data_IF_732353338457
#
_entry.id   IF_732353338457
#
_cell.length_a   1.000
_cell.length_b   1.000
_cell.length_c   1.000
_cell.angle_alpha   90.00
_cell.angle_beta   90.00
_cell.angle_gamma   90.00
#
_symmetry.space_group_name_H-M   'P 1'
#
loop_
_entity.id
_entity.type
_entity.pdbx_description
1 polymer ?
#
# COMPACT_ATOMS: atom_id res chain seq x y z
N UNK A 1 82.94 -11.88 39.74
CA UNK A 1 81.91 -12.12 39.36
C UNK A 1 80.97 -11.14 38.68
N UNK A 2 81.01 -10.33 37.83
CA UNK A 2 80.58 -9.50 37.44
C UNK A 2 78.87 -10.23 36.60
N UNK A 3 77.98 -9.10 36.87
CA UNK A 3 76.47 -9.74 36.23
C UNK A 3 76.07 -7.92 36.06
N UNK A 4 76.15 -8.03 34.99
CA UNK A 4 75.55 -6.38 34.25
C UNK A 4 73.83 -6.16 34.14
N UNK A 5 73.72 -5.10 34.46
CA UNK A 5 72.17 -4.79 34.28
C UNK A 5 71.94 -4.40 32.35
N UNK A 6 70.85 -4.72 31.86
CA UNK A 6 70.07 -4.49 30.93
C UNK A 6 68.59 -4.32 30.88
N UNK A 7 68.28 -3.29 31.12
CA UNK A 7 67.14 -2.53 30.94
C UNK A 7 66.56 -2.83 29.34
N UNK A 8 65.19 -3.01 28.82
CA UNK A 8 64.63 -3.08 27.36
C UNK A 8 63.76 -1.70 27.20
N UNK A 9 63.86 -1.19 25.67
CA UNK A 9 63.66 0.14 25.58
C UNK A 9 62.11 -0.21 25.34
N UNK A 10 61.43 0.78 25.70
CA UNK A 10 60.30 0.93 25.78
C UNK A 10 60.12 1.10 24.80
N UNK A 11 59.21 0.66 23.53
CA UNK A 11 58.66 0.98 21.80
C UNK A 11 57.24 1.79 22.37
N UNK A 12 57.34 3.03 22.53
CA UNK A 12 56.13 3.86 22.11
C UNK A 12 55.52 3.68 20.87
N UNK A 13 54.87 2.47 20.71
CA UNK A 13 53.39 2.23 19.26
C UNK A 13 52.91 3.98 19.61
N UNK A 14 53.09 4.95 18.93
CA UNK A 14 51.78 5.73 17.99
C UNK A 14 51.10 4.85 17.39
N UNK A 15 49.74 4.85 18.12
CA UNK A 15 48.55 4.69 17.32
C UNK A 15 48.37 6.01 16.26
N UNK A 16 48.47 6.13 15.39
CA UNK A 16 47.80 7.36 14.65
C UNK A 16 46.58 6.97 14.02
N UNK A 17 45.32 7.43 15.24
CA UNK A 17 43.63 6.96 14.66
C UNK A 17 43.65 8.28 13.45
N UNK A 18 44.12 7.13 12.28
CA UNK A 18 43.39 7.74 11.09
C UNK A 18 41.64 7.36 11.18
N UNK A 19 41.12 8.81 11.57
CA UNK A 19 39.85 9.23 11.44
C UNK A 19 39.52 9.36 10.18
N UNK A 20 38.73 8.95 9.50
CA UNK A 20 38.65 8.96 7.94
C UNK A 20 37.89 10.04 8.01
N UNK A 21 38.61 10.97 7.25
CA UNK A 21 38.11 12.63 7.15
C UNK A 21 36.73 11.91 5.57
N UNK A 22 35.55 12.16 6.44
CA UNK A 22 34.64 11.93 5.43
C UNK A 22 34.42 12.84 4.16
N UNK A 23 34.64 12.44 3.03
CA UNK A 23 34.49 13.23 1.97
C UNK A 23 33.12 14.03 1.88
N UNK A 24 33.06 15.01 1.73
CA UNK A 24 31.28 15.29 1.25
C UNK A 24 30.50 14.54 0.17
N UNK A 25 29.88 14.15 0.23
CA UNK A 25 29.45 13.03 -1.17
C UNK A 25 29.19 13.82 -2.07
N UNK A 26 29.50 13.69 -3.14
CA UNK A 26 29.62 14.02 -4.41
C UNK A 26 28.05 14.88 -4.94
N UNK A 27 27.64 15.74 -4.92
CA UNK A 27 26.10 16.04 -5.58
C UNK A 27 25.70 14.74 -7.36
N UNK A 28 25.01 14.21 -6.65
CA UNK A 28 24.53 12.81 -7.38
C UNK A 28 24.97 11.78 -6.93
N UNK A 29 25.77 11.59 -5.89
CA UNK A 29 25.95 9.60 -5.70
C UNK A 29 24.71 9.53 -4.87
N UNK A 30 24.47 8.39 -5.27
CA UNK A 30 23.21 7.75 -4.49
C UNK A 30 23.76 7.45 -3.06
N UNK A 31 22.89 7.74 -2.21
CA UNK A 31 22.80 7.64 -0.73
C UNK A 31 22.70 6.22 0.02
N UNK A 32 23.28 4.55 -0.48
CA UNK A 32 22.96 3.66 0.45
C UNK A 32 22.13 3.97 1.66
N UNK A 33 21.00 3.21 1.60
CA UNK A 33 20.00 3.52 2.75
C UNK A 33 20.18 1.63 3.73
N UNK A 34 19.91 1.83 4.50
CA UNK A 34 19.63 0.59 5.21
C UNK A 34 18.18 0.16 5.02
N UNK A 35 18.39 -1.26 4.52
CA UNK A 35 16.86 -1.82 4.12
C UNK A 35 15.65 -1.91 4.46
N UNK A 36 15.88 -2.31 5.82
CA UNK A 36 15.39 -2.28 7.02
C UNK A 36 14.43 -0.47 7.36
N UNK A 37 14.79 0.15 6.77
CA UNK A 37 14.51 2.00 7.49
C UNK A 37 13.54 2.07 7.05
N UNK A 38 12.13 2.73 7.37
CA UNK A 38 10.98 3.33 7.53
C UNK A 38 11.26 3.72 6.05
N UNK A 39 11.82 4.84 5.31
CA UNK A 39 11.87 5.12 4.14
C UNK A 39 11.88 4.11 2.96
N UNK A 40 12.52 3.22 3.10
CA UNK A 40 12.89 2.24 2.04
C UNK A 40 12.20 1.63 1.92
N UNK A 41 11.52 0.79 3.38
CA UNK A 41 10.44 -0.39 3.78
C UNK A 41 9.17 0.52 2.41
N UNK A 42 8.46 1.95 2.89
CA UNK A 42 7.48 2.50 2.31
C UNK A 42 7.83 2.81 0.73
N UNK A 43 8.88 2.88 0.57
CA UNK A 43 8.86 3.31 -0.84
C UNK A 43 8.86 1.82 -1.70
N UNK A 44 9.13 1.08 -1.15
CA UNK A 44 8.95 -0.77 -1.68
C UNK A 44 7.33 -0.91 -1.51
N UNK A 45 6.81 -0.66 -0.49
CA UNK A 45 5.48 -0.64 -0.29
C UNK A 45 4.49 0.08 -1.70
N UNK A 46 5.54 1.46 -2.00
CA UNK A 46 4.42 2.14 -3.13
C UNK A 46 4.79 1.57 -4.49
N UNK A 47 6.14 0.76 -4.32
CA UNK A 47 6.78 0.22 -6.14
C UNK A 47 5.62 -1.16 -5.83
N UNK A 48 5.08 -1.56 -4.93
CA UNK A 48 4.45 -2.95 -5.16
C UNK A 48 2.72 -2.79 -4.99
N UNK A 49 2.62 -1.54 -4.68
CA UNK A 49 1.01 -0.74 -4.60
C UNK A 49 0.94 -0.72 -6.36
N UNK A 50 1.65 -0.18 -7.06
CA UNK A 50 1.41 0.22 -8.24
C UNK A 50 1.81 -1.06 -8.94
N UNK A 51 2.68 -2.12 -8.51
CA UNK A 51 3.06 -3.72 -9.02
C UNK A 51 1.90 -4.75 -9.01
N UNK A 52 0.77 -4.29 -8.17
CA UNK A 52 -0.77 -5.09 -8.08
C UNK A 52 -1.32 -4.80 -8.66
N UNK A 53 -1.61 -3.14 -8.62
CA UNK A 53 -2.57 -2.39 -9.58
C UNK A 53 -2.35 -2.63 -11.08
N UNK A 54 -0.97 -3.11 -11.69
CA UNK A 54 -0.67 -3.23 -13.13
C UNK A 54 -0.72 -4.61 -13.51
N UNK A 55 -0.48 -5.82 -12.50
CA UNK A 55 -0.66 -7.19 -12.71
C UNK A 55 -1.84 -7.45 -13.18
N UNK A 56 -2.93 -7.12 -12.93
CA UNK A 56 -4.81 -7.02 -13.13
C UNK A 56 -5.02 -8.39 -12.85
N UNK A 57 -4.24 -9.18 -12.09
CA UNK A 57 -4.25 -10.31 -11.77
C UNK A 57 -4.25 -10.63 -10.12
N UNK A 58 -5.81 -11.76 -9.18
CA UNK A 58 -5.68 -11.80 -8.00
C UNK A 58 -4.70 -13.09 -8.33
N UNK A 59 -4.48 -13.71 -8.81
CA UNK A 59 -3.81 -15.39 -8.34
C UNK A 59 -1.93 -14.62 -8.58
N UNK A 60 -2.11 -13.34 -9.21
CA UNK A 60 -0.31 -12.79 -8.77
C UNK A 60 -0.25 -11.58 -7.75
N UNK A 61 -1.08 -11.77 -7.39
CA UNK A 61 -1.33 -10.38 -5.97
C UNK A 61 -0.27 -10.90 -4.94
N UNK A 62 0.48 -9.68 -4.51
CA UNK A 62 1.84 -9.79 -3.59
C UNK A 62 1.61 -9.29 -2.33
N UNK A 63 2.30 -9.52 -1.43
CA UNK A 63 2.60 -8.68 -0.32
C UNK A 63 4.39 -8.67 -0.35
N UNK A 64 4.56 -7.64 0.43
CA UNK A 64 6.09 -6.82 0.61
C UNK A 64 6.39 -7.92 1.66
N UNK A 65 7.35 -8.55 1.64
CA UNK A 65 8.40 -9.62 1.99
C UNK A 65 9.50 -8.58 2.75
N UNK A 66 11.25 -9.07 2.63
CA UNK A 66 12.52 -8.28 3.09
C UNK A 66 12.30 -7.57 1.69
N UNK A 67 13.08 -6.11 2.37
CA UNK A 67 13.31 -5.13 1.49
C UNK A 67 15.35 -5.73 1.54
N UNK A 68 15.69 -6.05 0.82
CA UNK A 68 17.34 -6.44 0.71
C UNK A 68 18.12 -5.37 -0.11
N UNK A 69 18.38 -4.10 -0.61
CA UNK A 69 18.92 -3.27 -1.32
C UNK A 69 18.00 -2.00 -1.74
N UNK A 70 18.26 -0.85 -0.92
CA UNK A 70 17.67 0.59 -0.93
C UNK A 70 18.64 1.63 -1.41
N UNK A 71 18.71 2.63 -2.40
CA UNK A 71 19.21 3.55 -2.56
C UNK A 71 18.94 4.97 -3.14
N UNK A 72 18.89 5.82 -2.54
CA UNK A 72 17.87 7.05 -2.25
C UNK A 72 18.97 8.12 -3.61
N UNK A 73 18.69 8.74 -4.14
CA UNK A 73 18.99 9.44 -4.88
C UNK A 73 18.57 11.33 -5.40
N UNK A 74 18.54 12.17 -4.46
CA UNK A 74 18.23 13.69 -4.86
C UNK A 74 18.48 13.74 -6.27
N UNK A 75 17.27 14.12 -7.24
CA UNK A 75 17.94 14.15 -8.76
C UNK A 75 17.06 16.31 -8.80
N UNK A 76 17.99 16.71 -8.78
CA UNK A 76 17.90 18.35 -9.24
C UNK A 76 16.40 18.62 -10.00
N UNK A 77 15.67 19.30 -9.59
CA UNK A 77 13.75 19.89 -10.22
C UNK A 77 13.61 18.60 -9.86
N UNK A 78 13.76 17.22 -10.40
CA UNK A 78 12.91 16.18 -10.17
C UNK A 78 11.99 15.67 -8.80
N UNK A 79 13.07 15.55 -7.95
CA UNK A 79 12.37 14.87 -6.46
C UNK A 79 13.50 14.05 -6.08
N UNK A 80 13.05 12.86 -5.70
CA UNK A 80 14.01 11.98 -4.65
C UNK A 80 13.29 10.56 -5.35
N UNK A 81 14.32 9.93 -5.90
CA UNK A 81 14.60 8.76 -6.76
C UNK A 81 14.83 7.20 -5.66
N UNK A 82 14.11 6.79 -5.25
CA UNK A 82 14.32 5.13 -5.12
C UNK A 82 15.04 4.60 -5.93
N UNK A 83 15.69 3.58 -5.45
CA UNK A 83 16.62 2.17 -6.09
C UNK A 83 16.18 1.15 -5.31
N UNK A 84 15.21 -0.04 -5.25
CA UNK A 84 15.03 -0.87 -4.42
C UNK A 84 14.89 -2.57 -4.98
N UNK A 85 15.25 -3.08 -4.25
CA UNK A 85 15.16 -4.72 -4.46
C UNK A 85 14.93 -5.36 -3.20
N UNK A 86 13.83 -6.07 -3.46
CA UNK A 86 12.89 -6.57 -2.29
C UNK A 86 12.25 -8.09 -2.50
N UNK A 87 12.00 -8.83 -1.77
CA UNK A 87 11.56 -10.11 -1.95
C UNK A 87 9.95 -10.01 -2.29
N UNK A 88 8.96 -10.70 -2.58
CA UNK A 88 7.28 -10.46 -2.15
C UNK A 88 7.10 -12.18 -1.77
N UNK A 89 5.93 -12.04 -1.36
CA UNK A 89 5.13 -13.35 -1.13
C UNK A 89 3.72 -13.14 -1.81
N UNK A 90 3.09 -14.69 -1.87
CA UNK A 90 1.96 -14.39 -2.24
C UNK A 90 0.62 -14.03 -1.49
N UNK A 91 -0.01 -12.83 -1.82
CA UNK A 91 -0.67 -12.23 -0.57
C UNK A 91 -1.49 -13.01 -0.25
N UNK A 92 -2.08 -14.16 -0.31
CA UNK A 92 -3.26 -15.47 0.39
C UNK A 92 -2.36 -16.58 1.25
N UNK A 93 -1.43 -16.70 0.21
CA UNK A 93 -0.61 -18.06 1.03
C UNK A 93 0.82 -18.12 1.72
N UNK A 94 1.35 -16.42 1.78
CA UNK A 94 2.68 -15.97 2.41
C UNK A 94 3.28 -17.26 1.81
N UNK A 95 3.38 -17.70 0.97
CA UNK A 95 4.66 -18.33 0.45
C UNK A 95 5.22 -17.38 -1.05
N UNK A 96 6.80 -17.74 -0.85
CA UNK A 96 7.59 -16.81 -1.66
C UNK A 96 7.06 -16.57 -3.47
N UNK A 97 7.00 -15.12 -3.71
CA UNK A 97 6.54 -14.72 -4.75
C UNK A 97 7.69 -14.34 -5.76
N UNK A 98 8.99 -14.67 -5.00
CA UNK A 98 10.12 -14.22 -5.65
C UNK A 98 10.61 -12.98 -5.85
N UNK A 99 11.41 -12.26 -6.29
CA UNK A 99 11.78 -10.78 -5.81
C UNK A 99 11.25 -10.05 -7.34
N UNK A 100 11.58 -8.58 -6.50
CA UNK A 100 11.18 -7.08 -7.14
C UNK A 100 12.45 -6.54 -7.86
N UNK A 101 12.50 -5.80 -8.45
CA UNK A 101 13.35 -4.48 -8.83
C UNK A 101 12.64 -3.61 -9.36
N UNK A 102 13.13 -2.45 -8.51
CA UNK A 102 11.74 -0.94 -8.99
C UNK A 102 12.87 -0.16 -8.82
N UNK A 103 12.10 1.01 -9.50
CA UNK A 103 12.62 2.48 -8.94
C UNK A 103 11.37 3.44 -8.57
N UNK A 104 11.16 4.16 -7.48
CA UNK A 104 10.24 5.28 -6.91
C UNK A 104 11.00 6.27 -7.08
N UNK A 105 9.51 6.96 -7.76
CA UNK A 105 10.57 8.47 -8.00
C UNK A 105 9.11 9.75 -7.61
N UNK A 106 9.27 10.05 -6.13
CA UNK A 106 8.69 10.89 -5.76
C UNK A 106 8.85 12.69 -5.97
N UNK A 107 8.04 12.88 -6.81
CA UNK A 107 8.15 14.37 -7.78
C UNK A 107 8.35 15.83 -6.68
N UNK A 108 8.86 16.70 -7.14
CA UNK A 108 8.26 17.64 -6.32
C UNK A 108 7.30 18.24 -5.91
N UNK A 109 6.67 18.37 -7.28
CA UNK A 109 5.61 18.75 -7.69
C UNK A 109 4.51 18.13 -6.84
N UNK A 110 3.69 18.21 -6.30
CA UNK A 110 2.51 17.74 -5.94
C UNK A 110 1.61 16.78 -7.04
N UNK A 111 2.28 15.80 -7.31
CA UNK A 111 1.45 14.18 -8.14
C UNK A 111 2.09 13.05 -8.32
N UNK A 112 0.83 11.54 -8.11
CA UNK A 112 1.71 10.87 -7.75
C UNK A 112 3.11 10.15 -7.82
N UNK A 113 3.60 9.25 -7.12
CA UNK A 113 4.89 8.63 -7.17
C UNK A 113 4.87 8.36 -8.87
N UNK A 114 5.72 8.05 -9.70
CA UNK A 114 6.33 7.83 -10.79
C UNK A 114 6.91 6.34 -10.68
N UNK A 115 6.81 5.22 -10.91
CA UNK A 115 7.00 3.95 -10.32
C UNK A 115 7.13 2.97 -11.99
N UNK A 116 8.21 1.98 -11.79
CA UNK A 116 8.88 0.93 -12.77
C UNK A 116 9.08 -0.36 -11.64
N UNK A 117 9.08 -1.19 -12.00
CA UNK A 117 8.70 -2.59 -11.17
C UNK A 117 8.86 -3.63 -12.14
N UNK A 118 10.23 -4.14 -11.89
CA UNK A 118 9.72 -5.85 -12.89
C UNK A 118 10.63 -6.68 -11.13
N UNK A 119 9.26 -7.71 -11.28
CA UNK A 119 9.50 -9.13 -10.30
C UNK A 119 9.44 -10.29 -11.41
N UNK A 120 10.24 -11.34 -10.43
CA UNK A 120 10.35 -12.84 -10.86
C UNK A 120 9.25 -13.08 -10.49
N UNK A 121 8.86 -14.44 -10.94
CA UNK A 121 7.31 -15.10 -10.50
C UNK A 121 7.95 -16.71 -10.48
N UNK A 122 7.66 -17.22 -9.66
CA UNK A 122 7.32 -18.13 -8.37
C UNK A 122 6.47 -19.49 -9.63
N UNK A 123 5.45 -19.04 -9.77
CA UNK A 123 4.49 -19.30 -10.78
C UNK A 123 4.26 -19.27 -11.84
N UNK A 124 4.41 -20.01 -12.27
CA UNK A 124 4.32 -19.74 -13.79
C UNK A 124 3.27 -18.58 -14.64
N UNK A 125 3.49 -17.98 -16.12
CA UNK A 125 2.02 -17.59 -16.23
C UNK A 125 0.85 -18.29 -16.27
N UNK A 126 0.95 -19.38 -17.14
CA UNK A 126 -0.47 -20.45 -17.20
C UNK A 126 -1.59 -20.55 -15.57
N UNK A 127 -0.37 -21.26 -14.62
CA UNK A 127 -0.48 -20.76 -13.63
C UNK A 127 -1.60 -20.38 -12.93
N UNK A 128 -1.18 -18.61 -12.86
CA UNK A 128 -1.53 -17.28 -12.77
C UNK A 128 -2.82 -17.14 -13.31
N UNK A 129 -3.23 -17.37 -14.62
CA UNK A 129 -4.12 -17.19 -15.52
C UNK A 129 -5.26 -18.16 -15.19
N UNK A 130 -5.06 -19.52 -14.65
CA UNK A 130 -6.14 -20.71 -14.23
C UNK A 130 -6.31 -20.07 -12.47
N UNK A 131 -5.57 -19.51 -12.16
CA UNK A 131 -6.43 -19.12 -10.45
C UNK A 131 -7.14 -17.97 -10.47
N UNK A 132 -6.96 -17.03 -12.02
CA UNK A 132 -7.56 -15.59 -12.12
C UNK A 132 -8.83 -16.32 -12.65
N UNK A 133 -8.84 -17.16 -13.62
CA UNK A 133 -10.38 -17.91 -13.96
C UNK A 133 -10.92 -18.39 -12.80
N UNK A 134 -10.08 -19.55 -11.91
CA UNK A 134 -11.27 -19.45 -10.56
C UNK A 134 -12.09 -18.98 -10.20
N UNK A 135 -11.44 -17.80 -9.80
CA UNK A 135 -11.77 -16.78 -8.73
C UNK A 135 -12.60 -15.71 -9.81
N UNK A 136 -12.45 -15.74 -11.02
CA UNK A 136 -13.67 -15.16 -11.55
C UNK A 136 -14.78 -16.10 -11.94
N UNK A 137 -14.55 -17.41 -12.03
CA UNK A 137 -15.73 -18.33 -12.21
C UNK A 137 -16.78 -18.53 -10.50
N UNK A 138 -15.76 -18.35 -9.59
CA UNK A 138 -16.63 -18.03 -8.23
C UNK A 138 -17.37 -16.84 -8.43
N UNK A 139 -17.20 -16.02 -8.96
CA UNK A 139 -17.46 -14.62 -8.59
C UNK A 139 -19.07 -14.63 -9.36
N UNK A 140 -18.82 -15.34 -10.73
CA UNK A 140 -20.23 -15.50 -12.03
C UNK A 140 -20.96 -16.84 -11.40
N UNK A 141 -20.50 -17.73 -11.11
CA UNK A 141 -21.46 -18.90 -10.56
C UNK A 141 -22.54 -17.82 -9.27
N UNK A 142 -22.27 -16.74 -8.65
CA UNK A 142 -23.17 -16.65 -7.67
C UNK A 142 -24.39 -16.48 -8.14
N UNK A 143 -25.68 -16.90 -7.99
CA UNK A 143 -27.13 -16.80 -7.77
C UNK A 143 -27.44 -15.44 -7.44
N UNK A 144 -27.10 -14.83 -6.86
CA UNK A 144 -27.24 -13.64 -6.18
C UNK A 144 -26.09 -12.34 -6.22
N UNK A 145 -26.35 -11.22 -6.53
CA UNK A 145 -25.24 -10.18 -6.37
C UNK A 145 -24.94 -10.62 -4.98
N UNK A 146 -23.28 -10.51 -5.44
CA UNK A 146 -22.46 -10.30 -3.90
C UNK A 146 -22.55 -9.11 -2.75
N UNK A 147 -22.98 -9.23 -2.24
CA UNK A 147 -22.56 -8.67 -0.60
C UNK A 147 -21.82 -8.78 0.76
N UNK A 148 -21.30 -7.79 0.93
CA UNK A 148 -20.72 -7.85 2.20
C UNK A 148 -20.31 -6.26 2.93
N UNK A 149 -19.89 -7.13 4.21
CA UNK A 149 -19.71 -5.58 4.96
C UNK A 149 -18.46 -5.75 6.11
N UNK A 150 -18.12 -5.44 6.60
CA UNK A 150 -16.53 -5.50 7.21
C UNK A 150 -15.42 -6.55 7.24
N UNK A 151 -15.13 -6.11 6.35
CA UNK A 151 -14.12 -7.56 5.46
C UNK A 151 -12.95 -7.12 5.94
N UNK A 152 -11.48 -7.52 6.48
CA UNK A 152 -11.92 -8.80 8.24
C UNK A 152 -12.58 -8.24 8.42
N UNK A 153 -13.61 -8.68 9.42
CA UNK A 153 -13.97 -8.61 10.46
C UNK A 153 -12.74 -8.54 11.65
N UNK A 154 -13.84 -7.60 13.10
CA UNK A 154 -13.11 -7.03 13.85
C UNK A 154 -12.04 -7.93 14.66
N UNK A 155 -12.22 -9.51 14.40
CA UNK A 155 -11.43 -10.23 14.70
C UNK A 155 -10.47 -10.70 13.52
N UNK A 156 -10.33 -9.80 12.33
CA UNK A 156 -9.28 -10.34 11.29
C UNK A 156 -9.69 -11.27 10.27
N UNK A 157 -11.04 -11.97 10.41
CA UNK A 157 -11.30 -12.94 10.01
C UNK A 157 -12.44 -12.65 8.43
N UNK A 158 -12.04 -13.62 7.39
CA UNK A 158 -12.80 -13.35 5.87
C UNK A 158 -13.58 -14.83 6.00
N UNK A 159 -14.67 -14.66 5.76
CA UNK A 159 -15.92 -15.44 5.06
C UNK A 159 -15.22 -15.94 4.05
N UNK A 160 -14.26 -17.76 3.48
CA UNK A 160 -14.13 -17.76 2.43
C UNK A 160 -15.02 -17.23 1.03
N UNK A 161 -16.04 -17.25 1.19
CA UNK A 161 -16.87 -16.88 0.06
C UNK A 161 -16.90 -15.46 -0.47
N UNK A 162 -16.12 -14.64 0.33
CA UNK A 162 -15.66 -13.89 0.20
C UNK A 162 -14.50 -12.92 0.25
N UNK A 163 -13.61 -14.02 -0.15
CA UNK A 163 -11.68 -14.32 0.01
C UNK A 163 -11.49 -13.66 -1.88
N UNK A 164 -12.31 -13.78 -2.78
CA UNK A 164 -12.55 -13.33 -4.04
C UNK A 164 -12.47 -11.72 -3.87
N UNK A 165 -13.64 -11.00 -2.79
CA UNK A 165 -13.76 -10.26 -3.11
C UNK A 165 -13.08 -8.94 -2.43
N UNK A 166 -12.68 -9.82 -1.45
CA UNK A 166 -11.41 -9.09 -0.46
C UNK A 166 -9.82 -8.93 -1.52
N UNK A 167 -9.36 -9.93 -1.98
CA UNK A 167 -8.57 -10.09 -2.98
C UNK A 167 -8.72 -8.12 -4.23
N UNK A 168 -9.97 -8.55 -4.66
CA UNK A 168 -10.51 -7.34 -5.74
C UNK A 168 -10.14 -6.18 -4.87
N UNK A 169 -10.38 -5.80 -3.72
CA UNK A 169 -10.59 -4.62 -3.15
C UNK A 169 -9.16 -4.57 -2.45
N UNK A 170 -8.38 -5.21 -2.35
CA UNK A 170 -6.84 -5.40 -2.27
C UNK A 170 -6.02 -5.26 -3.27
N UNK A 171 -6.38 -5.50 -4.63
CA UNK A 171 -5.75 -4.72 -5.80
C UNK A 171 -6.25 -3.37 -6.40
N UNK A 172 -7.84 -3.60 -6.36
CA UNK A 172 -8.27 -1.85 -6.01
C UNK A 172 -7.70 -0.71 -5.59
N UNK A 173 -7.61 -0.72 -4.21
CA UNK A 173 -7.07 -0.09 -3.34
C UNK A 173 -5.35 0.26 -3.76
N UNK A 174 -4.72 -0.78 -4.53
CA UNK A 174 -3.50 -0.75 -4.69
C UNK A 174 -3.46 0.31 -5.65
N UNK A 175 -4.68 0.84 -6.53
CA UNK A 175 -4.61 1.92 -7.42
C UNK A 175 -3.91 3.43 -6.23
N UNK A 176 -5.14 3.53 -5.79
CA UNK A 176 -5.29 4.53 -4.69
C UNK A 176 -4.18 4.76 -3.46
N UNK A 177 -3.91 3.71 -3.31
CA UNK A 177 -2.74 3.57 -1.99
C UNK A 177 -1.73 4.42 -2.57
N UNK A 178 -0.97 3.93 -4.46
CA UNK A 178 0.14 4.41 -4.72
C UNK A 178 -0.31 5.99 -5.28
N UNK A 179 -1.34 6.34 -5.96
CA UNK A 179 -1.40 7.68 -6.35
C UNK A 179 -1.83 9.09 -4.93
N UNK A 180 -1.83 8.27 -3.87
CA UNK A 180 -2.27 9.07 -2.33
C UNK A 180 -0.60 9.26 -1.56
N UNK A 181 0.22 8.14 -2.51
CA UNK A 181 1.43 7.76 -1.17
C UNK A 181 2.43 9.52 -1.48
N UNK A 182 2.65 9.68 -0.75
CA UNK A 182 4.53 10.50 -0.61
C UNK A 182 5.11 9.94 -0.05
N UNK A 183 6.48 10.57 0.12
CA UNK A 183 7.60 10.22 0.75
C UNK A 183 7.46 9.70 2.16
N UNK A 184 6.39 10.88 2.71
CA UNK A 184 5.93 10.82 4.15
C UNK A 184 4.92 10.23 4.63
N UNK A 185 4.05 10.21 3.38
CA UNK A 185 2.69 8.72 4.08
C UNK A 185 2.42 7.59 2.93
N UNK A 186 2.12 6.57 4.10
CA UNK A 186 1.95 5.06 3.10
C UNK A 186 0.53 4.91 3.26
N UNK A 187 0.13 3.99 2.88
CA UNK A 187 -1.44 3.65 2.59
C UNK A 187 -1.57 2.06 2.92
N UNK A 188 -2.53 1.37 3.66
CA UNK A 188 -2.59 0.35 3.69
C UNK A 188 -3.76 0.05 3.48
N UNK A 189 -4.90 -0.94 3.06
CA UNK A 189 -6.13 -1.50 3.10
C UNK A 189 -6.62 -1.95 4.41
N UNK A 190 -7.16 -1.19 5.41
CA UNK A 190 -7.70 -1.99 6.68
C UNK A 190 -8.92 -2.62 7.13
N UNK A 191 -10.11 -2.07 6.17
CA UNK A 191 -11.12 -3.00 5.76
C UNK A 191 -11.73 -2.61 4.34
N UNK A 192 -12.64 -3.54 4.32
CA UNK A 192 -13.54 -3.25 3.60
C UNK A 192 -14.92 -3.60 3.95
N UNK A 193 -15.81 -1.85 4.41
CA UNK A 193 -16.41 -1.49 5.29
C UNK A 193 -17.72 -1.80 5.13
N UNK A 194 -18.12 -2.00 3.37
CA UNK A 194 -19.06 -2.56 2.45
C UNK A 194 -18.62 -2.89 1.13
N UNK A 195 -19.08 -3.68 0.22
CA UNK A 195 -19.32 -4.47 -0.91
C UNK A 195 -20.41 -4.43 -1.29
N UNK A 196 -20.94 -3.73 -2.58
CA UNK A 196 -21.97 -4.71 -3.40
C UNK A 196 -21.54 -5.03 -4.58
N UNK A 197 -21.65 -6.05 -5.09
CA UNK A 197 -21.89 -6.27 -6.56
C UNK A 197 -22.83 -5.29 -7.51
N UNK A 198 -22.63 -4.76 -8.98
CA UNK A 198 -23.37 -4.29 -9.34
C UNK A 198 -23.55 -5.44 -10.89
N UNK A 199 -24.90 -6.07 -11.12
CA UNK A 199 -25.28 -6.80 -11.93
C UNK A 199 -24.95 -6.09 -13.57
N UNK A 200 -24.44 -6.87 -14.16
CA UNK A 200 -24.05 -6.45 -15.72
C UNK A 200 -24.66 -7.21 -16.62
N UNK A 201 -24.55 -7.21 -18.33
CA UNK A 201 -25.25 -8.05 -19.54
C UNK A 201 -23.75 -8.60 -19.75
N UNK A 202 -22.65 -7.81 -20.00
CA UNK A 202 -21.45 -7.82 -20.22
C UNK A 202 -20.85 -9.39 -18.94
N UNK A 203 -19.60 -9.73 -19.99
CA UNK A 203 -18.66 -10.28 -19.00
C UNK A 203 -18.13 -10.01 -17.79
N UNK A 204 -17.95 -8.40 -17.71
CA UNK A 204 -17.32 -8.08 -16.94
C UNK A 204 -17.74 -8.10 -14.88
N UNK A 205 -16.83 -8.30 -14.39
CA UNK A 205 -17.53 -8.32 -12.79
C UNK A 205 -17.45 -6.56 -12.38
N UNK A 206 -18.37 -6.22 -11.58
CA UNK A 206 -18.05 -4.90 -11.00
C UNK A 206 -18.58 -4.70 -9.87
N UNK A 207 -17.89 -3.64 -9.11
CA UNK A 207 -18.83 -4.23 -7.65
C UNK A 207 -18.56 -2.44 -7.06
N UNK A 208 -19.11 -2.31 -6.29
CA UNK A 208 -19.15 -0.83 -5.53
C UNK A 208 -18.21 -0.97 -4.43
N UNK A 209 -17.70 -0.67 -3.95
CA UNK A 209 -16.60 -0.91 -2.47
C UNK A 209 -16.85 0.41 -1.69
N UNK A 210 -17.30 0.35 -0.34
CA UNK A 210 -16.35 1.76 0.43
C UNK A 210 -15.37 1.11 1.25
N UNK A 211 -14.05 1.44 1.17
CA UNK A 211 -12.90 1.01 1.67
C UNK A 211 -12.47 1.84 2.88
N UNK A 212 -11.88 1.41 3.78
CA UNK A 212 -10.66 1.71 4.63
C UNK A 212 -9.90 1.77 4.55
N UNK A 213 -8.88 3.05 4.33
CA UNK A 213 -7.78 3.05 4.38
C UNK A 213 -6.30 3.67 5.47
N UNK A 214 -6.02 2.83 5.88
CA UNK A 214 -5.16 2.99 7.02
C UNK A 214 -3.80 4.02 6.53
N UNK A 215 -3.89 5.31 6.97
CA UNK A 215 -2.57 6.46 6.63
C UNK A 215 -1.18 5.86 7.63
N UNK A 216 0.07 5.94 7.39
CA UNK A 216 1.00 5.97 8.33
C UNK A 216 1.65 7.29 7.90
N UNK A 217 2.02 7.36 8.63
CA UNK A 217 2.45 7.48 10.57
C UNK A 217 0.97 7.91 11.10
N UNK A 218 0.52 9.12 10.51
CA UNK A 218 -0.71 9.69 10.96
C UNK A 218 -2.10 8.63 11.87
N UNK A 219 -1.81 7.20 11.71
CA UNK A 219 -2.87 6.65 12.36
C UNK A 219 -4.37 6.88 11.65
N UNK A 220 -4.59 7.81 11.01
CA UNK A 220 -5.77 7.74 10.07
C UNK A 220 -6.69 6.93 9.69
N UNK A 221 -7.63 6.79 9.53
CA UNK A 221 -8.34 6.33 8.43
C UNK A 221 -9.52 6.96 7.81
N UNK A 222 -8.67 6.61 6.24
CA UNK A 222 -9.69 7.50 5.37
C UNK A 222 -10.83 6.08 4.88
N UNK A 223 -11.90 6.80 4.33
CA UNK A 223 -12.95 6.13 3.46
C UNK A 223 -12.69 6.66 2.37
N UNK A 224 -13.00 5.71 1.69
CA UNK A 224 -13.10 5.65 0.18
C UNK A 224 -13.72 5.16 -0.40
N UNK A 225 -14.89 5.20 -1.34
CA UNK A 225 -15.58 4.72 -2.42
C UNK A 225 -14.99 4.52 -3.42
N UNK A 226 -15.12 3.34 -3.96
CA UNK A 226 -14.14 2.57 -5.37
C UNK A 226 -15.34 1.93 -5.55
N UNK A 227 -15.48 2.09 -7.16
CA UNK A 227 -16.10 1.42 -8.30
C UNK A 227 -15.08 0.58 -9.19
N UNK A 228 -14.98 -0.27 -9.37
CA UNK A 228 -14.12 -1.27 -9.72
C UNK A 228 -14.93 -2.18 -10.55
N UNK A 229 -14.00 -2.38 -11.74
CA UNK A 229 -14.28 -3.41 -13.01
C UNK A 229 -13.20 -4.18 -13.21
N UNK A 230 -13.54 -5.53 -13.56
CA UNK A 230 -12.69 -6.60 -13.41
C UNK A 230 -13.04 -7.70 -14.50
N UNK A 231 -11.89 -8.18 -15.47
CA UNK A 231 -12.55 -9.56 -16.02
C UNK A 231 -11.43 -10.45 -16.30
N UNK A 232 -10.63 -11.19 -16.30
CA UNK A 232 -9.18 -11.65 -16.12
C UNK A 232 -8.53 -11.21 -17.48
N UNK A 233 -7.47 -11.23 -17.48
CA UNK A 233 -6.77 -10.84 -18.53
C UNK A 233 -6.67 -9.39 -19.26
N UNK A 234 -7.71 -8.71 -18.62
CA UNK A 234 -7.93 -7.39 -19.28
C UNK A 234 -7.96 -6.47 -17.98
N UNK A 235 -7.36 -5.15 -18.46
CA UNK A 235 -6.71 -3.99 -17.18
C UNK A 235 -8.30 -3.80 -16.10
N UNK A 236 -7.48 -4.04 -14.71
CA UNK A 236 -8.74 -3.34 -13.94
C UNK A 236 -8.63 -1.94 -14.03
N UNK A 237 -9.95 -1.78 -14.09
CA UNK A 237 -10.50 -0.55 -13.97
C UNK A 237 -11.14 0.43 -12.78
N UNK A 238 -10.48 0.99 -12.33
CA UNK A 238 -10.67 1.77 -10.77
C UNK A 238 -11.24 3.03 -11.01
N UNK A 239 -12.30 3.75 -10.51
CA UNK A 239 -12.67 4.79 -10.36
C UNK A 239 -12.85 4.84 -8.21
N UNK A 240 -12.58 6.02 -7.84
CA UNK A 240 -12.29 6.10 -6.90
C UNK A 240 -12.81 7.87 -6.44
N UNK A 241 -13.19 7.74 -5.17
CA UNK A 241 -13.22 9.24 -4.11
C UNK A 241 -12.86 8.83 -2.67
N UNK A 242 -12.16 9.78 -2.24
CA UNK A 242 -12.17 9.49 -0.76
C UNK A 242 -12.48 10.62 -0.29
N UNK A 243 -12.90 10.70 0.99
CA UNK A 243 -13.37 11.81 1.78
C UNK A 243 -12.40 12.56 2.53
N UNK A 244 -12.55 13.89 2.20
CA UNK A 244 -11.34 14.68 3.48
C UNK A 244 -11.96 14.40 4.46
N UNK A 245 -11.24 15.03 5.72
CA UNK A 245 -11.94 14.70 7.11
C UNK A 245 -12.93 15.87 7.18
N UNK A 246 -12.85 16.76 6.51
CA UNK A 246 -13.84 18.25 6.92
C UNK A 246 -15.49 17.95 6.77
N UNK A 247 -15.98 17.10 6.05
CA UNK A 247 -17.62 17.48 6.07
C UNK A 247 -18.40 15.65 6.44
N UNK A 248 -18.13 15.89 8.00
CA UNK A 248 -18.66 14.73 8.96
C UNK A 248 -19.08 15.44 10.34
N UNK A 249 -19.39 16.74 10.03
CA UNK A 249 -19.93 17.57 11.25
C UNK A 249 -20.77 18.85 10.57
N UNK A 250 -22.17 18.60 10.12
CA UNK A 250 -23.26 19.23 10.38
C UNK A 250 -24.22 18.95 9.89
N UNK A 251 -24.65 17.43 10.66
CA UNK A 251 -26.09 16.54 10.58
C UNK A 251 -26.57 17.56 11.96
N UNK A 252 -27.32 19.63 12.12
CA UNK A 252 -28.02 19.71 12.89
C UNK A 252 -29.53 19.54 12.05
N UNK A 253 -30.14 18.12 13.03
CA UNK A 253 -32.02 18.17 12.41
C UNK A 253 -32.16 19.04 13.50
N UNK A 254 -32.95 19.87 12.78
CA UNK A 254 -33.47 20.91 13.43
C UNK A 254 -35.25 20.01 13.05
N UNK A 255 -35.11 19.02 14.45
CA UNK A 255 -36.73 18.49 14.36
C UNK A 255 -37.79 19.40 15.30
N UNK A 256 -38.49 20.21 14.00
CA UNK A 256 -39.55 20.84 14.36
C UNK A 256 -40.75 19.99 15.08
N UNK A 257 -40.97 19.81 16.26
CA UNK A 257 -42.44 19.47 16.87
C UNK A 257 -43.39 20.53 16.98
N UNK A 258 -44.25 20.33 16.11
CA UNK A 258 -45.84 20.97 15.96
C UNK A 258 -46.17 19.80 16.69
N UNK A 259 -46.83 20.59 18.05
CA UNK A 259 -47.85 19.77 18.97
C UNK A 259 -49.47 20.95 19.03
N UNK A 260 -50.52 19.72 18.82
CA UNK A 260 -51.92 20.85 18.70
C UNK A 260 -52.27 21.18 19.81
N UNK A 261 -53.21 22.36 20.29
CA UNK A 261 -54.24 22.33 20.51
C UNK A 261 -54.71 22.62 22.00
N UNK A 262 -55.11 23.76 22.87
CA UNK A 262 -56.04 23.66 23.46
C UNK A 262 -56.21 25.14 23.88
N UNK A 263 -57.14 26.11 24.14
CA UNK A 263 -57.98 26.87 24.17
C UNK A 263 -57.28 27.67 25.75
N UNK A 264 -57.44 29.21 25.67
CA UNK A 264 -58.82 29.85 26.22
C UNK A 264 -58.66 31.35 26.60
N UNK A 265 -58.75 32.05 26.09
CA UNK A 265 -59.05 33.69 27.45
C UNK A 265 -58.56 34.93 26.90
N UNK A 266 -59.03 35.60 26.07
CA UNK A 266 -59.85 37.00 26.26
C UNK A 266 -59.10 38.54 27.13
N UNK A 267 -59.45 39.45 26.20
CA UNK A 267 -59.62 40.48 26.29
C UNK A 267 -57.82 41.63 26.87
N UNK A 268 -57.50 42.54 26.22
CA UNK A 268 -58.55 44.09 25.78
C UNK A 268 -57.89 44.56 24.43
#
# INVERSE_FOLDING_TARGET
MPGLRASPPAFLLLLVLVFPRGSPAAPGAGQELEPGSRSAVAAARVALHYGNFQARSLGGLRALGQVRKATLKNIPESGHKYYLQFSTEDYRTGEDAGNCLATVLYPKKKSPPVVSIKCSHTKDKKEIQEEDNRFYQRIRHQSKPITGNNIPDSYGNIEPALEPVWALAVAGSSSIMWEKSTETLGYFLAQVKSVRQWVRKDDFTEFDYTVLLHEIPTQEIISCHMRLTWLPGHPLKVKHFCASNADEGSGAESGSAAGPSAEKGAKF
#
